data_IF_851813103986
#
_entry.id   IF_851813103986
#
_cell.length_a   1.000
_cell.length_b   1.000
_cell.length_c   1.000
_cell.angle_alpha   90.00
_cell.angle_beta   90.00
_cell.angle_gamma   90.00
#
_symmetry.space_group_name_H-M   'P 1'
#
loop_
_entity.id
_entity.type
_entity.pdbx_description
1 polymer ?
#
# COMPACT_ATOMS: atom_id res chain seq x y z
N UNK A 1 53.14 -1.33 -0.01
CA UNK A 1 52.02 -2.82 -0.43
C UNK A 1 51.18 -2.30 0.88
N UNK A 2 51.00 -2.66 1.97
CA UNK A 2 49.67 -2.48 2.81
C UNK A 2 48.80 -1.25 2.97
N UNK A 3 49.30 0.29 2.22
CA UNK A 3 48.64 1.00 1.89
C UNK A 3 48.13 1.00 0.88
N UNK A 4 48.08 0.34 -0.47
CA UNK A 4 47.14 -0.35 -1.46
C UNK A 4 46.29 -1.52 -1.42
N UNK A 5 46.27 -2.28 -0.29
CA UNK A 5 45.70 -2.82 0.35
C UNK A 5 44.26 -2.39 1.29
N UNK A 6 44.41 -1.63 1.89
CA UNK A 6 43.75 -0.57 2.64
C UNK A 6 43.14 0.24 1.80
N UNK A 7 44.03 0.83 0.95
CA UNK A 7 42.71 1.47 -0.31
C UNK A 7 41.24 0.24 -0.93
N UNK A 8 41.89 -0.67 -1.37
CA UNK A 8 41.61 -1.91 -2.06
C UNK A 8 40.24 -2.71 -0.83
N UNK A 9 40.58 -2.13 0.47
CA UNK A 9 39.24 -2.55 1.22
C UNK A 9 38.72 -1.76 2.08
N UNK A 10 38.63 -0.58 1.22
CA UNK A 10 37.63 0.51 1.88
C UNK A 10 37.36 0.71 0.35
N UNK A 11 37.31 0.50 -0.60
CA UNK A 11 36.46 0.42 -2.10
C UNK A 11 35.45 -0.78 -1.62
N UNK A 12 35.36 -1.62 -0.92
CA UNK A 12 34.07 -2.55 -0.54
C UNK A 12 33.50 -2.14 0.75
N UNK A 13 32.09 -2.28 0.91
CA UNK A 13 31.54 -1.88 1.62
C UNK A 13 30.84 -0.60 2.19
N UNK A 14 30.77 0.30 0.98
CA UNK A 14 29.58 1.36 0.99
C UNK A 14 29.17 0.71 0.24
N UNK A 15 27.10 0.45 0.68
CA UNK A 15 26.64 0.59 -0.08
C UNK A 15 26.16 1.89 -0.87
N UNK A 16 25.97 2.10 -1.98
CA UNK A 16 26.14 2.98 -2.72
C UNK A 16 24.83 3.59 -2.87
N UNK A 17 24.33 4.51 -2.39
CA UNK A 17 22.75 5.18 -2.10
C UNK A 17 22.30 5.73 -3.04
N UNK A 18 21.08 5.77 -3.57
CA UNK A 18 20.37 6.19 -4.51
C UNK A 18 19.11 7.13 -4.45
N UNK A 19 18.87 8.41 -5.22
CA UNK A 19 17.54 8.66 -4.83
C UNK A 19 16.63 7.84 -5.83
N UNK A 20 15.30 7.94 -5.00
CA UNK A 20 14.43 6.93 -5.45
C UNK A 20 13.57 7.56 -6.74
N UNK A 21 13.54 9.03 -6.64
CA UNK A 21 12.90 9.84 -7.31
C UNK A 21 14.24 10.09 -8.79
N UNK A 22 13.63 9.56 -9.94
CA UNK A 22 14.01 10.15 -11.24
C UNK A 22 12.72 11.40 -11.82
N UNK A 23 13.25 12.27 -12.82
CA UNK A 23 12.86 13.43 -13.64
C UNK A 23 11.58 13.01 -14.42
N UNK A 24 11.83 11.88 -14.73
CA UNK A 24 10.74 11.17 -15.61
C UNK A 24 9.61 10.15 -14.86
N UNK A 25 10.25 10.20 -13.52
CA UNK A 25 8.96 9.95 -12.25
C UNK A 25 8.43 10.66 -12.53
N UNK A 26 8.85 11.97 -11.83
CA UNK A 26 8.36 13.33 -11.26
C UNK A 26 7.60 13.48 -12.38
N UNK A 27 7.61 13.89 -13.39
CA UNK A 27 6.72 13.94 -14.55
C UNK A 27 5.82 13.21 -14.81
N UNK A 28 5.82 11.58 -14.83
CA UNK A 28 4.28 10.75 -14.84
C UNK A 28 3.72 11.13 -13.69
N UNK A 29 3.91 11.24 -12.70
CA UNK A 29 3.28 11.65 -11.45
C UNK A 29 2.28 13.11 -11.26
N UNK A 30 3.31 13.86 -11.94
CA UNK A 30 2.41 15.35 -11.36
C UNK A 30 1.67 15.63 -12.77
N UNK A 31 1.51 15.02 -13.97
CA UNK A 31 0.48 14.32 -15.23
C UNK A 31 -0.61 13.55 -14.76
N UNK A 32 -0.38 13.23 -13.58
CA UNK A 32 -1.51 12.45 -13.35
C UNK A 32 -2.21 12.79 -12.00
N UNK A 33 -2.10 13.75 -11.03
CA UNK A 33 -2.47 14.36 -10.55
C UNK A 33 -1.93 13.87 -8.88
N UNK A 34 -0.45 13.68 -9.08
CA UNK A 34 0.09 13.07 -7.97
C UNK A 34 1.14 14.18 -7.63
N UNK A 35 0.92 15.39 -7.74
CA UNK A 35 2.31 16.52 -7.75
C UNK A 35 3.06 16.61 -6.49
N UNK A 36 1.66 16.78 -5.05
CA UNK A 36 2.40 16.98 -3.74
C UNK A 36 3.24 15.91 -3.50
N UNK A 37 3.02 14.47 -3.58
CA UNK A 37 3.59 13.72 -2.90
C UNK A 37 4.89 13.21 -3.79
N UNK A 38 4.87 13.81 -5.34
CA UNK A 38 6.03 13.46 -5.90
C UNK A 38 7.22 14.71 -5.71
N UNK A 39 6.51 15.61 -5.44
CA UNK A 39 8.02 16.79 -4.77
C UNK A 39 8.33 16.97 -2.92
N UNK A 40 6.94 16.04 -2.68
CA UNK A 40 7.43 15.66 -1.20
C UNK A 40 8.53 14.86 -1.45
N UNK A 41 8.59 13.38 -1.91
CA UNK A 41 9.59 12.80 -2.36
C UNK A 41 11.40 12.97 -2.98
N UNK A 42 10.67 13.98 -3.83
CA UNK A 42 11.96 15.01 -4.39
C UNK A 42 13.12 15.76 -3.59
N UNK A 43 11.97 16.82 -3.26
CA UNK A 43 12.37 17.73 -1.91
C UNK A 43 13.29 16.90 -0.98
N UNK A 44 12.56 15.68 -0.48
CA UNK A 44 12.98 14.70 0.69
C UNK A 44 14.00 14.23 0.27
N UNK A 45 14.47 14.15 -0.75
CA UNK A 45 16.06 12.99 -1.33
C UNK A 45 15.89 11.82 -0.34
N UNK A 46 14.45 11.03 -0.57
CA UNK A 46 14.80 9.84 0.08
C UNK A 46 15.35 8.72 -0.70
N UNK A 47 16.50 8.35 -0.22
CA UNK A 47 17.41 7.28 -0.61
C UNK A 47 16.81 6.25 -0.58
N UNK A 48 16.95 5.23 -1.61
CA UNK A 48 17.32 3.51 -1.51
C UNK A 48 18.71 3.18 -1.32
N UNK A 49 18.81 1.74 -1.49
CA UNK A 49 20.56 1.54 -1.57
C UNK A 49 20.38 1.14 -3.23
N UNK A 50 21.67 1.36 -3.98
CA UNK A 50 21.70 1.47 -4.93
C UNK A 50 21.41 0.41 -5.67
N UNK A 51 21.41 -0.68 -5.06
CA UNK A 51 20.92 -2.45 -5.57
C UNK A 51 19.23 -2.49 -5.65
N UNK A 52 18.90 -1.69 -4.62
CA UNK A 52 17.22 -1.54 -3.91
C UNK A 52 16.44 -1.27 -5.14
N UNK A 53 15.27 -2.47 -5.94
CA UNK A 53 14.78 -1.86 -6.68
C UNK A 53 13.03 -1.59 -5.71
N UNK A 54 12.60 -0.64 -5.76
CA UNK A 54 11.45 -0.17 -5.10
C UNK A 54 9.88 0.08 -5.66
N UNK A 55 8.84 0.18 -4.79
CA UNK A 55 7.81 -0.15 -5.54
C UNK A 55 7.25 1.06 -4.20
N UNK A 56 6.51 2.45 -4.76
CA UNK A 56 6.25 3.49 -3.98
C UNK A 56 4.55 3.26 -4.24
N UNK A 57 3.76 3.17 -3.11
CA UNK A 57 2.31 3.37 -3.24
C UNK A 57 2.19 5.10 -2.70
N UNK A 58 1.71 5.81 -4.18
CA UNK A 58 1.29 7.30 -3.94
C UNK A 58 -0.12 7.56 -4.04
N UNK A 59 -0.54 8.17 -2.57
CA UNK A 59 -2.14 9.24 -2.67
C UNK A 59 -2.06 10.18 -3.48
N UNK A 60 -3.36 10.41 -4.31
CA UNK A 60 -3.64 12.19 -5.03
C UNK A 60 -3.45 12.96 -4.10
N UNK A 61 -2.93 13.67 -4.95
CA UNK A 61 -3.16 15.32 -4.47
C UNK A 61 -4.24 15.67 -3.20
N UNK A 62 -5.71 15.43 -3.75
CA UNK A 62 -6.70 15.82 -3.02
C UNK A 62 -7.15 14.81 -1.40
N UNK A 63 -6.16 13.82 -1.85
CA UNK A 63 -5.91 12.79 -0.17
C UNK A 63 -4.88 13.23 0.38
N UNK A 64 -4.01 14.08 0.37
CA UNK A 64 -3.07 14.65 0.87
C UNK A 64 -3.38 16.15 1.37
N UNK A 65 -4.27 16.80 0.92
CA UNK A 65 -5.11 18.18 1.39
C UNK A 65 -5.13 18.07 3.16
N UNK A 66 -4.39 19.16 3.45
CA UNK A 66 -4.15 19.32 4.92
C UNK A 66 -3.20 18.31 5.65
N UNK A 67 -2.67 17.77 5.07
CA UNK A 67 -1.71 16.22 5.94
C UNK A 67 -0.41 16.98 5.74
N UNK A 68 0.26 16.92 6.89
CA UNK A 68 2.06 16.89 6.88
C UNK A 68 2.77 15.55 6.15
N UNK A 69 3.39 16.10 5.24
CA UNK A 69 3.57 14.83 4.30
C UNK A 69 5.72 15.20 5.03
N UNK A 70 5.35 14.20 6.18
CA UNK A 70 7.10 14.50 6.58
C UNK A 70 7.49 12.99 6.25
N UNK A 71 9.02 13.24 6.56
CA UNK A 71 9.89 12.11 5.84
C UNK A 71 9.23 10.77 6.01
N UNK A 72 9.00 10.61 7.87
CA UNK A 72 8.36 9.24 8.11
C UNK A 72 7.06 8.81 7.64
N UNK A 73 6.39 9.61 7.09
CA UNK A 73 4.94 9.49 6.18
C UNK A 73 5.42 8.87 4.77
N UNK A 74 6.11 9.55 4.06
CA UNK A 74 6.70 9.43 3.09
C UNK A 74 7.59 8.32 2.56
N UNK A 75 8.08 7.80 3.61
CA UNK A 75 8.86 6.37 3.79
C UNK A 75 7.54 5.12 3.94
N UNK A 76 6.78 5.60 4.61
CA UNK A 76 5.61 4.61 5.03
C UNK A 76 5.08 4.21 3.76
N UNK A 77 5.09 5.05 2.47
CA UNK A 77 4.69 4.64 1.21
C UNK A 77 6.05 4.09 0.33
N UNK A 78 6.74 3.55 0.76
CA UNK A 78 8.30 3.60 -0.46
C UNK A 78 8.72 1.21 0.36
N UNK A 79 8.24 0.53 -0.64
CA UNK A 79 8.59 -0.79 -0.29
C UNK A 79 10.12 -0.83 -0.78
N UNK A 80 11.00 -1.16 0.21
CA UNK A 80 12.39 -1.52 -0.92
C UNK A 80 12.76 -2.55 -0.99
N UNK A 81 12.31 -3.48 -1.13
CA UNK A 81 12.26 -5.15 -1.13
C UNK A 81 12.71 -6.03 -3.07
N UNK A 82 11.14 -4.81 -3.54
CA UNK A 82 11.73 -5.27 -4.72
C UNK A 82 10.95 -4.04 -5.24
N UNK A 83 11.12 -4.06 -6.80
CA UNK A 83 9.37 -3.35 -7.59
C UNK A 83 8.71 -4.75 -8.08
N UNK A 84 7.66 -4.40 -7.51
CA UNK A 84 6.41 -4.91 -7.80
C UNK A 84 5.48 -3.99 -8.94
N UNK A 85 5.38 -4.60 -10.33
CA UNK A 85 4.39 -4.34 -11.05
C UNK A 85 3.10 -4.62 -10.68
N UNK A 86 1.91 -4.40 -11.13
CA UNK A 86 0.58 -4.33 -10.63
C UNK A 86 0.67 -5.86 -10.99
N UNK A 87 0.97 -6.67 -11.97
CA UNK A 87 0.73 -8.15 -12.28
C UNK A 87 1.50 -9.10 -11.28
N UNK A 88 2.56 -8.29 -10.86
CA UNK A 88 3.13 -8.94 -9.18
C UNK A 88 2.46 -8.80 -7.96
N UNK A 89 2.14 -7.72 -8.30
CA UNK A 89 0.82 -7.77 -6.82
C UNK A 89 -0.18 -8.15 -6.93
N UNK A 90 -0.56 -9.09 -7.91
CA UNK A 90 -2.03 -9.60 -8.02
C UNK A 90 -1.72 -11.08 -7.78
N UNK A 91 -0.38 -11.36 -7.90
CA UNK A 91 0.02 -12.91 -7.61
C UNK A 91 0.52 -12.94 -6.00
N UNK A 92 0.25 -11.80 -5.65
CA UNK A 92 0.82 -11.97 -3.82
C UNK A 92 -0.06 -12.98 -3.32
N UNK A 93 0.72 -13.59 -2.59
CA UNK A 93 -0.20 -14.97 -1.38
C UNK A 93 -1.45 -13.99 -1.11
N UNK A 94 -2.36 -14.74 -0.60
CA UNK A 94 -3.12 -14.10 0.62
C UNK A 94 -2.41 -14.07 2.03
N UNK A 95 -2.31 -12.73 3.01
CA UNK A 95 -2.30 -12.68 3.97
C UNK A 95 -0.57 -12.33 3.71
N UNK A 96 -0.05 -12.04 2.53
CA UNK A 96 1.66 -10.92 2.81
C UNK A 96 0.91 -9.92 3.68
N UNK A 97 2.19 -9.57 4.35
CA UNK A 97 2.75 -8.23 4.55
C UNK A 97 3.90 -7.67 3.65
N UNK A 98 3.92 -7.02 3.28
CA UNK A 98 4.87 -5.80 2.59
C UNK A 98 5.40 -4.86 4.06
N UNK A 99 6.33 -4.81 3.89
CA UNK A 99 7.15 -4.30 5.03
C UNK A 99 8.52 -2.62 4.06
N UNK A 100 7.08 -1.41 4.66
CA UNK A 100 7.50 0.05 4.05
C UNK A 100 8.00 0.20 5.04
N UNK A 101 9.28 0.21 5.32
CA UNK A 101 10.40 0.99 6.09
C UNK A 101 9.72 0.21 7.84
N UNK A 102 9.33 1.39 8.56
CA UNK A 102 8.14 1.02 9.91
C UNK A 102 7.05 0.78 9.55
N UNK A 103 6.01 0.47 8.56
CA UNK A 103 4.98 0.46 8.19
C UNK A 103 5.06 -0.98 7.77
N UNK A 104 3.70 -1.82 8.53
CA UNK A 104 3.36 -3.07 7.90
C UNK A 104 2.56 -2.64 6.80
N UNK A 105 2.25 -3.27 5.80
CA UNK A 105 0.83 -3.08 4.40
C UNK A 105 0.53 -4.45 4.48
N UNK A 106 -0.31 -4.67 5.30
CA UNK A 106 -1.03 -5.72 4.69
C UNK A 106 -1.95 -6.07 3.69
N UNK A 107 -1.53 -6.76 3.14
CA UNK A 107 -2.09 -7.01 1.27
C UNK A 107 -3.61 -7.80 1.55
N UNK A 108 -4.06 -7.30 0.37
CA UNK A 108 -5.56 -7.68 0.55
C UNK A 108 -5.31 -7.71 -1.47
N UNK A 109 -6.66 -8.62 -1.64
CA UNK A 109 -6.79 -8.56 -2.92
C UNK A 109 -8.19 -9.73 -3.10
N UNK A 110 -9.34 -9.53 -4.05
CA UNK A 110 -10.34 -9.79 -4.49
C UNK A 110 -9.90 -10.83 -6.10
N UNK A 111 -8.63 -10.67 -6.28
CA UNK A 111 -8.05 -11.43 -7.87
C UNK A 111 -8.46 -10.48 -8.90
N UNK A 112 -8.76 -9.54 -9.00
CA UNK A 112 -8.84 -8.39 -9.70
C UNK A 112 -8.47 -6.84 -9.09
N UNK A 113 -8.36 -6.56 -7.68
CA UNK A 113 -8.01 -5.40 -7.53
C UNK A 113 -7.23 -5.74 -6.31
N UNK A 114 -6.27 -4.77 -5.92
CA UNK A 114 -5.09 -4.72 -4.71
C UNK A 114 -5.43 -3.89 -3.61
N UNK A 115 -5.10 -4.08 -2.57
CA UNK A 115 -5.31 -3.09 -1.21
C UNK A 115 -4.15 -3.45 -0.60
N UNK A 116 -4.06 -2.30 -0.02
CA UNK A 116 -2.81 -2.60 1.06
C UNK A 116 -3.13 -1.80 2.74
N UNK A 117 -3.52 -2.27 3.73
CA UNK A 117 -4.20 -1.44 5.22
C UNK A 117 -6.20 -0.92 5.04
N UNK A 118 -6.64 -1.69 3.89
CA UNK A 118 -7.68 -1.57 3.55
C UNK A 118 -7.77 -0.47 2.65
N UNK A 119 -6.51 -0.09 1.69
CA UNK A 119 -6.48 1.26 0.94
C UNK A 119 -6.21 1.11 -0.22
N UNK A 120 -7.21 0.84 -1.41
CA UNK A 120 -7.12 0.58 -2.78
C UNK A 120 -5.69 1.10 -3.62
N UNK A 121 -5.03 0.14 -4.56
CA UNK A 121 -4.51 0.34 -5.29
C UNK A 121 -5.77 1.02 -6.48
N UNK A 122 -5.79 2.26 -6.81
CA UNK A 122 -6.32 2.84 -7.56
C UNK A 122 -6.32 3.35 -9.28
N UNK A 123 -4.19 3.75 -9.51
CA UNK A 123 -4.04 3.79 -10.45
C UNK A 123 -2.90 3.09 -10.62
N UNK A 124 -2.79 1.82 -11.06
CA UNK A 124 -1.93 0.73 -10.87
C UNK A 124 -0.60 1.16 -12.44
N UNK A 125 0.54 1.06 -11.90
CA UNK A 125 2.01 1.44 -12.78
C UNK A 125 1.94 2.70 -13.47
N UNK A 126 1.68 3.21 -12.52
CA UNK A 126 2.14 4.87 -12.92
C UNK A 126 3.47 5.69 -13.65
N UNK A 127 4.52 4.60 -12.94
CA UNK A 127 5.64 4.68 -13.54
C UNK A 127 6.15 3.56 -13.09
N UNK A 128 7.02 2.71 -14.21
CA UNK A 128 7.59 1.56 -14.46
C UNK A 128 9.05 1.66 -14.90
N UNK A 129 10.16 1.63 -14.49
CA UNK A 129 11.68 1.45 -14.79
C UNK A 129 11.86 0.29 -14.27
N UNK A 130 13.16 0.10 -14.21
CA UNK A 130 14.51 -0.65 -13.71
C UNK A 130 14.71 -0.90 -12.48
N UNK A 131 14.32 0.27 -11.67
CA UNK A 131 15.08 0.92 -10.73
C UNK A 131 13.54 1.01 -9.51
N UNK A 132 12.10 1.70 -9.91
CA UNK A 132 11.06 1.89 -9.27
C UNK A 132 10.17 1.18 -10.16
N UNK A 133 8.78 0.93 -9.73
CA UNK A 133 7.45 0.93 -10.04
C UNK A 133 6.58 1.90 -9.03
N UNK A 134 5.60 2.65 -9.61
CA UNK A 134 4.78 3.41 -8.55
C UNK A 134 3.42 3.24 -9.13
N UNK A 135 2.46 2.98 -7.99
CA UNK A 135 1.30 3.03 -8.07
C UNK A 135 0.42 4.14 -7.74
N UNK A 136 -0.27 4.30 -7.72
CA UNK A 136 -1.50 5.09 -7.11
C UNK A 136 -2.61 4.54 -6.20
N UNK A 137 -2.53 5.18 -4.66
CA UNK A 137 -3.55 4.42 -3.86
C UNK A 137 -4.83 5.38 -3.60
N UNK A 138 -5.44 4.86 -3.18
CA UNK A 138 -6.99 5.46 -2.69
C UNK A 138 -6.46 6.76 -1.80
N UNK A 139 -5.93 6.20 -1.43
CA UNK A 139 -5.29 7.82 0.37
C UNK A 139 -4.05 7.52 1.14
N UNK A 140 -3.74 7.85 1.62
CA UNK A 140 -2.04 7.77 2.73
C UNK A 140 -2.39 6.57 3.23
N UNK A 141 -1.14 5.98 3.20
CA UNK A 141 -0.58 4.56 3.92
C UNK A 141 -0.37 4.76 5.14
N UNK A 142 -1.25 4.42 5.98
CA UNK A 142 -1.31 4.49 7.46
C UNK A 142 -0.41 3.79 8.42
N UNK A 143 0.08 3.44 9.29
CA UNK A 143 0.40 2.57 10.16
C UNK A 143 -0.46 1.84 11.00
N UNK A 144 -0.96 0.33 10.17
CA UNK A 144 -1.46 -0.45 11.47
C UNK A 144 -1.59 -0.07 12.62
N UNK A 145 -2.53 0.21 13.43
CA UNK A 145 -2.39 0.22 15.33
C UNK A 145 -1.77 -1.19 15.23
N UNK A 146 -1.27 -1.50 16.63
CA UNK A 146 -1.06 -2.90 17.13
C UNK A 146 -2.04 -3.15 17.50
N UNK A 147 -2.22 -4.93 17.05
CA UNK A 147 -3.78 -5.48 18.10
C UNK A 147 -3.13 -5.43 19.14
N UNK A 148 -3.94 -4.65 20.09
CA UNK A 148 -3.61 -4.63 21.01
C UNK A 148 -4.82 -5.88 21.69
N UNK A 149 -4.56 -7.06 22.17
CA UNK A 149 -5.52 -8.27 22.24
C UNK A 149 -5.43 -7.52 23.81
N UNK A 150 -7.04 -7.52 23.83
CA UNK A 150 -7.45 -7.39 25.55
C UNK A 150 -6.67 -6.96 26.72
N UNK A 151 -7.12 -4.98 26.67
CA UNK A 151 -7.10 -4.61 27.62
C UNK A 151 -7.79 -5.26 28.85
N UNK A 152 -8.15 -5.79 29.95
CA UNK A 152 -8.65 -6.04 30.71
C UNK A 152 -9.57 -4.64 31.21
N UNK A 153 -10.93 -4.62 31.01
CA UNK A 153 -11.40 -3.54 31.14
C UNK A 153 -11.49 -3.20 32.95
N UNK A 154 -10.90 -2.16 33.27
CA UNK A 154 -11.08 -2.03 34.82
C UNK A 154 -12.81 -1.95 35.23
N UNK A 155 -13.03 -2.65 36.14
CA UNK A 155 -14.66 -2.96 36.60
C UNK A 155 -14.60 -1.68 37.78
N UNK A 156 -14.96 -1.01 37.46
CA UNK A 156 -15.64 0.26 37.85
C UNK A 156 -16.72 0.02 38.41
N UNK A 157 -16.74 0.05 39.94
CA UNK A 157 -18.12 -0.02 40.73
C UNK A 157 -19.04 1.57 40.43
N UNK A 158 -20.26 0.91 39.82
CA UNK A 158 -21.23 1.44 40.22
C UNK A 158 -21.18 3.18 41.19
N UNK A 159 -20.92 4.13 39.68
CA UNK A 159 -21.58 5.40 39.85
C UNK A 159 -23.00 5.77 38.85
N UNK A 160 -23.91 5.89 39.01
CA UNK A 160 -25.01 6.26 38.32
C UNK A 160 -24.77 7.05 37.66
N UNK A 161 -24.63 6.69 36.16
CA UNK A 161 -24.44 8.35 35.39
C UNK A 161 -25.99 8.60 34.54
N UNK A 162 -26.20 10.05 34.62
CA UNK A 162 -27.42 10.12 33.76
C UNK A 162 -27.30 9.80 32.75
N UNK A 163 -28.64 9.25 31.99
CA UNK A 163 -29.02 8.64 30.53
C UNK A 163 -28.52 9.81 29.55
N UNK A 164 -27.39 8.84 28.77
CA UNK A 164 -27.48 9.63 27.53
C UNK A 164 -28.11 9.04 26.29
N UNK A 165 -28.22 9.67 25.03
CA UNK A 165 -29.29 9.01 23.95
C UNK A 165 -28.38 7.96 23.71
N UNK A 166 -29.41 6.79 22.85
CA UNK A 166 -29.29 6.03 22.21
C UNK A 166 -28.57 5.91 20.64
N UNK A 167 -27.68 5.87 20.56
CA UNK A 167 -27.20 5.70 19.54
C UNK A 167 -25.93 4.85 19.10
N UNK A 168 -26.67 3.15 19.24
CA UNK A 168 -26.25 2.12 19.20
C UNK A 168 -26.27 1.33 18.21
N UNK A 169 -24.95 1.03 17.54
CA UNK A 169 -24.51 -0.21 16.55
C UNK A 169 -24.79 -0.69 15.35
N UNK A 170 -23.83 0.51 14.73
CA UNK A 170 -23.57 0.23 13.13
C UNK A 170 -22.08 -0.03 12.75
N UNK A 171 -21.04 -0.84 13.52
CA UNK A 171 -19.62 -0.76 12.70
C UNK A 171 -19.41 -2.18 13.25
N UNK A 172 -19.78 -3.07 13.51
CA UNK A 172 -19.57 -5.00 13.27
C UNK A 172 -20.17 -5.78 12.60
N UNK A 173 -21.08 -5.20 11.51
CA UNK A 173 -21.42 -5.67 10.52
C UNK A 173 -21.04 -5.90 9.35
N UNK A 174 -19.71 -5.40 8.96
CA UNK A 174 -19.38 -4.75 7.69
C UNK A 174 -17.79 -5.47 7.47
N UNK A 175 -17.23 -6.28 8.64
CA UNK A 175 -16.22 -7.56 8.55
C UNK A 175 -16.68 -8.69 8.39
N UNK A 176 -18.06 -9.15 8.76
CA UNK A 176 -18.12 -10.97 8.17
C UNK A 176 -18.62 -10.54 6.77
N UNK A 177 -19.53 -9.14 6.28
CA UNK A 177 -20.24 -9.07 5.00
C UNK A 177 -19.77 -9.40 3.56
N UNK A 178 -17.84 -9.62 3.62
CA UNK A 178 -17.51 -9.53 2.27
C UNK A 178 -16.84 -11.03 2.31
N UNK A 179 -16.92 -11.37 3.46
CA UNK A 179 -16.77 -12.87 2.92
C UNK A 179 -18.07 -13.92 3.39
N UNK A 180 -18.94 -13.54 2.86
CA UNK A 180 -20.35 -14.63 2.69
C UNK A 180 -20.96 -14.49 1.37
N UNK A 181 -20.80 -13.58 0.16
CA UNK A 181 -21.40 -12.77 -0.88
C UNK A 181 -21.30 -13.78 -2.11
N UNK A 182 -20.06 -14.63 -1.96
CA UNK A 182 -20.00 -15.66 -3.09
C UNK A 182 -20.54 -16.95 -3.63
N UNK A 183 -21.40 -17.45 -2.78
CA UNK A 183 -21.53 -18.89 -3.04
C UNK A 183 -23.05 -18.44 -3.27
N UNK A 184 -23.25 -17.74 -4.52
CA UNK A 184 -24.66 -18.74 -5.47
C UNK A 184 -23.84 -19.11 -6.92
N UNK A 185 -23.89 -20.04 -7.03
CA UNK A 185 -23.41 -20.75 -8.80
C UNK A 185 -25.09 -20.03 -9.31
N UNK A 186 -25.66 -18.86 -9.73
CA UNK A 186 -26.43 -19.39 -10.86
C UNK A 186 -25.94 -20.51 -12.07
N UNK A 187 -26.52 -21.38 -12.18
CA UNK A 187 -26.73 -22.56 -12.78
C UNK A 187 -27.34 -22.11 -14.17
N UNK A 188 -26.71 -21.89 -15.30
CA UNK A 188 -27.34 -21.35 -16.87
C UNK A 188 -27.23 -22.63 -17.49
N UNK A 189 -28.27 -24.01 -17.01
CA UNK A 189 -28.06 -25.15 -18.29
C UNK A 189 -29.06 -24.71 -18.95
N UNK A 190 -28.46 -25.24 -20.29
CA UNK A 190 -29.28 -24.91 -21.79
C UNK A 190 -28.77 -25.58 -22.99
N UNK A 191 -27.75 -26.52 -22.75
CA UNK A 191 -27.44 -26.76 -24.13
C UNK A 191 -28.72 -27.64 -24.93
N UNK A 192 -29.02 -27.46 -26.11
CA UNK A 192 -29.52 -28.13 -27.02
C UNK A 192 -30.89 -27.62 -28.25
N UNK A 193 -30.38 -27.14 -29.39
CA UNK A 193 -30.22 -27.91 -30.56
C UNK A 193 -32.00 -28.14 -30.85
N UNK A 194 -32.59 -26.95 -32.22
CA UNK A 194 -33.89 -27.82 -33.18
C UNK A 194 -34.20 -26.85 -34.25
N UNK A 195 -34.52 -26.70 -35.40
CA UNK A 195 -35.50 -27.36 -35.98
C UNK A 195 -36.62 -26.22 -36.54
N UNK A 196 -36.64 -25.89 -37.63
CA UNK A 196 -37.17 -25.52 -39.15
C UNK A 196 -38.69 -24.06 -38.46
N UNK A 197 -38.52 -23.06 -39.52
CA UNK A 197 -39.26 -23.29 -40.32
C UNK A 197 -41.31 -22.60 -40.41
N UNK A 198 -41.87 -22.02 -40.49
CA UNK A 198 -42.59 -21.77 -41.81
C UNK A 198 -41.75 -20.49 -42.64
#
# INVERSE_FOLDING_TARGET
MLILLLLAFLAAITPATEAVCSEAMLTSLSSSGFTLFAHALHSQNLTATAAARVTCFVPPDDALLGQVLSPTMLRAHVYTSGALDYKALLKLPLNTTLTAHNTQLAFGTDGRRVSFNDVLVTAPNLHVDDSCVVHGVEGPLVQMPPLTDDVPRPRTKNVASPALPKHRGRRFGQIVRFIRRVHRPIFVDGDKNTTSLP
#
